data_IF_941306689871
#
_entry.id   IF_941306689871
#
_cell.length_a   1.000
_cell.length_b   1.000
_cell.length_c   1.000
_cell.angle_alpha   90.00
_cell.angle_beta   90.00
_cell.angle_gamma   90.00
#
_symmetry.space_group_name_H-M   'P 1'
#
loop_
_entity.id
_entity.type
_entity.pdbx_description
1 polymer ?
#
# COMPACT_ATOMS: atom_id res chain seq x y z
N UNK A 1 7.35 -17.65 -22.85
CA UNK A 1 7.69 -16.19 -22.24
C UNK A 1 8.45 -15.66 -23.59
N UNK A 2 7.64 -14.78 -24.29
CA UNK A 2 8.51 -14.30 -25.57
C UNK A 2 9.73 -13.50 -25.01
N UNK A 3 10.78 -13.79 -25.67
CA UNK A 3 12.14 -13.00 -25.51
C UNK A 3 12.47 -12.14 -25.92
N UNK A 4 11.45 -11.29 -26.98
CA UNK A 4 11.82 -10.42 -27.80
C UNK A 4 11.78 -8.98 -27.13
N UNK A 5 13.11 -8.37 -27.84
CA UNK A 5 13.30 -6.88 -27.19
C UNK A 5 12.24 -6.17 -27.79
N UNK A 6 11.90 -5.43 -26.92
CA UNK A 6 10.63 -4.11 -27.49
C UNK A 6 11.06 -3.09 -27.02
N UNK A 7 10.38 -1.78 -27.93
CA UNK A 7 11.03 -0.65 -27.47
C UNK A 7 9.82 0.11 -26.82
N UNK A 8 8.25 -0.92 -26.44
CA UNK A 8 7.84 -0.15 -25.42
C UNK A 8 6.60 -0.96 -24.94
N UNK A 9 6.09 -0.97 -24.00
CA UNK A 9 4.98 -1.94 -23.74
C UNK A 9 3.66 -0.92 -23.56
N UNK A 10 2.30 -1.98 -23.82
CA UNK A 10 1.24 -0.89 -22.69
C UNK A 10 0.63 -1.56 -22.35
N UNK A 11 -0.47 -1.21 -21.65
CA UNK A 11 -1.21 -1.20 -20.68
C UNK A 11 -1.66 -2.82 -20.56
N UNK A 12 -1.63 -3.89 -19.55
CA UNK A 12 -2.15 -4.95 -19.84
C UNK A 12 -0.73 -5.95 -20.32
N UNK A 13 -0.27 -5.17 -20.89
CA UNK A 13 1.16 -6.03 -21.21
C UNK A 13 2.29 -6.71 -20.34
N UNK A 14 3.02 -7.80 -19.84
CA UNK A 14 3.67 -8.16 -19.21
C UNK A 14 5.20 -7.81 -19.80
N UNK A 15 6.61 -7.38 -18.90
CA UNK A 15 7.60 -6.48 -20.01
C UNK A 15 8.52 -6.60 -18.42
N UNK A 16 9.84 -7.26 -19.09
CA UNK A 16 10.86 -7.05 -17.93
C UNK A 16 12.06 -5.34 -18.37
N UNK A 17 12.17 -4.90 -17.98
CA UNK A 17 13.11 -3.69 -18.14
C UNK A 17 14.11 -3.47 -17.72
N UNK A 18 14.96 -2.98 -18.46
CA UNK A 18 16.62 -2.80 -17.49
C UNK A 18 16.32 -1.40 -17.26
N UNK A 19 17.41 -1.13 -15.86
CA UNK A 19 17.13 0.18 -15.45
C UNK A 19 19.10 0.75 -15.15
N UNK A 20 19.36 1.86 -15.86
CA UNK A 20 20.30 2.47 -15.49
C UNK A 20 20.57 3.07 -14.61
N UNK A 21 21.79 3.14 -13.98
CA UNK A 21 22.00 4.37 -12.38
C UNK A 21 20.87 3.77 -11.21
N UNK A 22 20.39 2.34 -10.93
CA UNK A 22 19.74 2.07 -9.70
C UNK A 22 20.85 1.07 -9.50
N UNK A 23 20.83 0.65 -8.53
CA UNK A 23 21.78 -0.27 -7.78
C UNK A 23 20.50 -1.63 -7.23
N UNK A 24 20.71 -2.58 -7.12
CA UNK A 24 19.63 -3.97 -7.15
C UNK A 24 19.11 -3.76 -5.83
N UNK A 25 20.22 -3.27 -4.71
CA UNK A 25 19.64 -2.65 -3.28
C UNK A 25 18.70 -1.73 -3.33
N UNK A 26 18.34 -0.78 -4.07
CA UNK A 26 17.77 0.21 -4.21
C UNK A 26 16.06 -0.26 -4.54
N UNK A 27 16.06 -1.41 -5.38
CA UNK A 27 14.76 -2.21 -5.70
C UNK A 27 13.91 -2.85 -5.06
N UNK A 28 12.75 -2.72 -4.02
CA UNK A 28 11.92 -3.63 -3.34
C UNK A 28 10.49 -4.39 -4.60
N UNK A 29 10.27 -5.47 -3.98
CA UNK A 29 8.89 -5.78 -4.58
C UNK A 29 8.06 -4.79 -4.20
N UNK A 30 7.09 -4.53 -4.62
CA UNK A 30 6.14 -3.67 -4.78
C UNK A 30 6.13 -2.36 -5.13
N UNK A 31 7.76 -2.02 -5.19
CA UNK A 31 8.43 -0.46 -5.88
C UNK A 31 7.24 -0.31 -7.38
N UNK A 32 6.93 0.65 -7.86
CA UNK A 32 6.49 1.25 -9.17
C UNK A 32 7.43 2.00 -10.31
N UNK A 33 7.66 1.45 -11.23
CA UNK A 33 8.33 3.10 -12.33
C UNK A 33 6.87 3.45 -12.24
N UNK A 34 7.13 5.09 -12.43
CA UNK A 34 6.38 6.29 -12.71
C UNK A 34 6.51 6.96 -13.65
N UNK A 35 5.96 8.00 -14.51
CA UNK A 35 6.59 9.12 -15.11
C UNK A 35 6.69 10.12 -13.99
N UNK A 36 8.04 11.28 -14.09
CA UNK A 36 8.46 11.57 -13.50
C UNK A 36 7.45 13.13 -13.46
N UNK A 37 6.42 13.15 -14.57
CA UNK A 37 5.53 14.21 -14.50
C UNK A 37 4.45 14.12 -13.49
N UNK A 38 4.24 13.20 -12.66
CA UNK A 38 2.98 12.55 -11.92
C UNK A 38 3.30 13.31 -10.87
N UNK A 39 4.68 13.56 -9.81
CA UNK A 39 4.94 14.29 -9.34
C UNK A 39 4.77 12.97 -7.67
N UNK A 40 5.08 12.01 -7.82
CA UNK A 40 4.74 10.29 -7.03
C UNK A 40 4.99 10.77 -5.88
N UNK A 41 4.11 10.75 -4.92
CA UNK A 41 4.19 10.83 -3.42
C UNK A 41 4.51 9.23 -2.30
N UNK A 42 5.49 9.34 -1.00
CA UNK A 42 5.12 8.21 -0.80
C UNK A 42 4.25 7.98 0.40
N UNK A 43 3.08 7.61 0.78
CA UNK A 43 2.06 7.18 1.43
C UNK A 43 2.66 6.46 2.65
N UNK A 44 2.27 6.77 4.11
CA UNK A 44 2.13 5.81 4.72
C UNK A 44 0.74 5.63 5.31
N UNK A 45 0.39 6.89 5.22
CA UNK A 45 -1.28 6.74 6.00
C UNK A 45 -2.22 7.49 4.96
N UNK A 46 -3.36 6.49 4.79
CA UNK A 46 -4.70 6.40 4.05
C UNK A 46 -5.85 6.07 4.60
N UNK A 47 -6.90 6.44 3.79
CA UNK A 47 -8.43 6.33 4.50
C UNK A 47 -8.85 5.07 3.31
N UNK A 48 -9.21 4.27 3.84
CA UNK A 48 -9.78 3.37 3.15
C UNK A 48 -11.72 2.75 3.64
N UNK A 49 -12.49 2.31 2.77
CA UNK A 49 -13.66 2.08 3.23
C UNK A 49 -13.56 0.39 3.01
N UNK A 50 -13.65 -0.23 4.03
CA UNK A 50 -13.43 -2.00 3.85
C UNK A 50 -14.58 -2.77 4.47
N UNK A 51 -14.74 -3.56 4.24
CA UNK A 51 -15.56 -4.79 4.66
C UNK A 51 -14.93 -5.93 5.11
N UNK A 52 -15.31 -6.22 6.19
CA UNK A 52 -14.75 -7.08 7.43
C UNK A 52 -15.30 -8.47 6.94
N UNK A 53 -14.65 -9.72 6.44
CA UNK A 53 -15.34 -11.05 6.12
C UNK A 53 -15.21 -11.96 7.57
N UNK A 54 -14.78 -13.26 7.07
CA UNK A 54 -14.62 -13.45 7.94
C UNK A 54 -13.73 -13.52 8.92
N UNK A 55 -14.02 -12.99 10.14
CA UNK A 55 -13.22 -12.28 11.49
C UNK A 55 -13.50 -13.03 12.70
N UNK A 56 -12.77 -13.73 14.00
CA UNK A 56 -13.61 -14.10 14.75
C UNK A 56 -13.14 -13.19 15.86
N UNK A 57 -12.36 -11.90 16.40
CA UNK A 57 -12.17 -11.19 16.79
C UNK A 57 -12.43 -9.69 16.63
N UNK A 58 -12.62 -9.35 17.31
CA UNK A 58 -13.14 -7.86 17.29
C UNK A 58 -12.27 -6.99 16.60
N UNK A 59 -12.09 -5.83 15.57
CA UNK A 59 -11.07 -5.40 15.41
C UNK A 59 -11.53 -3.92 15.62
N UNK A 60 -10.43 -3.10 16.31
CA UNK A 60 -10.68 -2.13 17.40
C UNK A 60 -8.91 -1.13 16.57
N UNK A 61 -9.16 0.21 16.83
CA UNK A 61 -7.41 1.07 16.88
C UNK A 61 -6.71 0.34 17.58
N UNK A 62 -5.77 0.16 16.43
CA UNK A 62 -4.57 -0.51 17.41
C UNK A 62 -4.36 -1.76 16.78
N UNK A 63 -5.54 -2.59 15.76
CA UNK A 63 -5.51 -3.90 15.17
C UNK A 63 -4.46 -3.69 14.22
N UNK A 64 -3.70 -5.10 13.68
CA UNK A 64 -2.89 -5.13 13.16
C UNK A 64 -2.85 -6.20 12.09
N UNK A 65 -2.63 -6.23 11.10
CA UNK A 65 -2.70 -6.78 10.13
C UNK A 65 -1.73 -7.10 8.38
N UNK A 66 -1.59 -7.83 7.65
CA UNK A 66 -0.56 -7.65 6.99
C UNK A 66 -1.85 -7.01 5.24
N UNK A 67 -1.54 -5.73 4.70
CA UNK A 67 -2.08 -5.42 3.81
C UNK A 67 -2.09 -5.59 2.83
N UNK A 68 -2.08 -6.00 1.61
CA UNK A 68 -2.03 -6.16 0.09
C UNK A 68 -2.74 -4.88 -0.64
N UNK A 69 -1.50 -4.41 -1.51
CA UNK A 69 -2.14 -3.50 -2.03
C UNK A 69 -1.57 -3.71 -3.49
N UNK A 70 -2.36 -4.43 -4.57
CA UNK A 70 -1.61 -4.93 -5.87
C UNK A 70 -0.54 -6.02 -5.57
N UNK A 71 0.96 -5.57 -5.64
CA UNK A 71 2.61 -6.44 -5.89
C UNK A 71 2.97 -5.85 -4.63
N UNK A 72 2.47 -5.14 -3.46
CA UNK A 72 2.67 -4.18 -2.24
C UNK A 72 1.74 -4.79 -1.33
N UNK A 73 3.14 -5.53 -0.18
CA UNK A 73 2.75 -6.32 0.90
C UNK A 73 3.66 -5.69 2.13
N UNK A 74 2.80 -5.45 3.15
CA UNK A 74 3.69 -5.18 4.36
C UNK A 74 2.48 -4.77 5.76
N UNK A 75 2.93 -5.21 7.09
CA UNK A 75 2.19 -4.60 7.88
C UNK A 75 1.44 -3.61 8.34
N UNK A 76 0.02 -3.16 8.55
CA UNK A 76 -0.41 -1.96 8.40
C UNK A 76 -0.78 -1.92 10.10
N UNK A 77 -1.28 -0.47 10.24
CA UNK A 77 -2.21 -1.14 11.69
C UNK A 77 -3.31 0.10 11.17
N UNK A 78 -4.49 -0.24 11.74
CA UNK A 78 -5.79 0.89 11.65
C UNK A 78 -5.14 1.97 13.08
N UNK A 79 -4.96 2.98 12.61
CA UNK A 79 -4.72 3.98 13.54
C UNK A 79 -6.48 4.59 13.70
N UNK A 80 -7.68 4.72 13.42
CA UNK A 80 -8.60 4.90 13.83
C UNK A 80 -10.22 4.39 12.49
N UNK A 81 -11.13 4.31 13.64
CA UNK A 81 -12.27 3.65 13.12
C UNK A 81 -12.82 4.83 12.48
N UNK A 82 -13.58 5.57 11.90
CA UNK A 82 -14.50 6.85 11.72
C UNK A 82 -15.96 6.17 11.65
N UNK A 83 -16.72 7.29 12.91
CA UNK A 83 -18.04 7.05 13.16
C UNK A 83 -18.67 5.60 14.06
N UNK A 84 -17.56 5.04 14.10
CA UNK A 84 -17.48 3.84 14.98
C UNK A 84 -16.26 3.55 15.94
N UNK A 85 -16.53 2.49 17.00
CA UNK A 85 -15.29 2.02 18.16
C UNK A 85 -14.48 0.63 17.47
N UNK A 86 -15.44 0.20 16.76
CA UNK A 86 -15.12 -1.43 16.56
C UNK A 86 -15.99 -2.16 15.19
N UNK A 87 -15.33 -2.99 14.43
CA UNK A 87 -15.75 -3.73 13.57
C UNK A 87 -15.84 -5.01 13.61
N UNK A 88 -17.10 -6.16 13.39
CA UNK A 88 -16.79 -7.21 13.64
C UNK A 88 -17.09 -7.84 12.07
N UNK A 89 -17.17 -9.17 12.19
CA UNK A 89 -17.65 -10.10 10.85
C UNK A 89 -18.98 -9.18 10.46
N UNK A 90 -18.81 -9.24 9.15
CA UNK A 90 -19.71 -8.46 8.39
C UNK A 90 -19.98 -7.03 8.02
N UNK A 91 -19.07 -6.48 9.01
CA UNK A 91 -18.99 -5.08 9.19
C UNK A 91 -18.60 -4.01 8.17
N UNK A 92 -19.55 -2.90 7.79
CA UNK A 92 -18.52 -1.90 6.85
C UNK A 92 -18.28 -0.74 7.55
N UNK A 93 -16.70 0.00 7.60
CA UNK A 93 -16.49 1.02 8.01
C UNK A 93 -15.47 1.43 6.98
N UNK A 94 -15.40 2.81 7.24
CA UNK A 94 -14.27 3.60 7.13
C UNK A 94 -12.96 3.70 7.81
N UNK A 95 -12.15 3.29 8.09
CA UNK A 95 -10.35 2.95 8.77
C UNK A 95 -9.54 4.10 8.05
N UNK A 96 -8.71 4.84 8.89
CA UNK A 96 -7.44 5.40 8.43
C UNK A 96 -6.59 4.79 8.88
N UNK A 97 -5.26 3.92 8.01
CA UNK A 97 -4.91 2.65 8.35
C UNK A 97 -3.51 3.41 7.79
N UNK A 98 -2.16 3.08 8.74
CA UNK A 98 -0.88 3.32 8.53
C UNK A 98 0.10 2.07 8.25
N UNK A 99 1.03 2.09 6.94
CA UNK A 99 2.17 1.06 7.06
C UNK A 99 2.85 1.43 8.06
N UNK A 100 3.24 0.24 8.31
CA UNK A 100 4.52 0.37 9.78
C UNK A 100 5.92 0.07 9.01
N UNK A 101 6.15 -0.19 8.11
CA UNK A 101 7.40 -0.39 7.50
C UNK A 101 7.58 0.63 6.56
N UNK A 102 7.83 0.55 5.34
CA UNK A 102 8.04 1.70 4.59
C UNK A 102 6.81 2.20 3.71
N UNK A 103 6.76 3.54 3.06
CA UNK A 103 5.77 4.40 2.94
C UNK A 103 5.49 3.47 1.03
N UNK A 104 4.91 3.53 0.91
CA UNK A 104 4.49 3.43 -0.68
C UNK A 104 3.73 3.99 -1.40
N UNK A 105 3.61 3.63 -2.73
CA UNK A 105 3.03 4.89 -3.35
C UNK A 105 1.83 4.65 -3.94
N UNK A 106 0.61 5.31 -3.16
CA UNK A 106 -0.75 4.84 -3.21
C UNK A 106 -1.38 6.12 -4.01
N UNK A 107 -2.92 5.46 -4.67
CA UNK A 107 -4.04 6.24 -5.41
C UNK A 107 -5.14 5.76 -4.92
N UNK A 108 -5.74 6.91 -4.87
CA UNK A 108 -7.32 6.73 -4.64
C UNK A 108 -7.87 5.75 -5.59
N UNK A 109 -9.07 4.97 -5.09
CA UNK A 109 -9.88 4.14 -5.89
C UNK A 109 -8.87 2.41 -5.21
N UNK A 110 -7.40 2.19 -5.19
CA UNK A 110 -6.79 1.17 -5.25
C UNK A 110 -7.93 0.13 -4.20
N UNK A 111 -7.94 -0.89 -4.81
CA UNK A 111 -8.44 -2.48 -3.55
C UNK A 111 -7.04 -2.55 -2.83
N UNK A 112 -7.06 -2.52 -1.45
CA UNK A 112 -6.74 -3.32 -0.56
C UNK A 112 -7.27 -4.57 0.15
N UNK A 113 -6.36 -5.61 0.42
CA UNK A 113 -6.80 -7.24 0.89
C UNK A 113 -6.29 -7.15 2.03
N UNK A 114 -6.79 -7.29 3.52
CA UNK A 114 -6.11 -7.51 5.15
C UNK A 114 -6.14 -9.14 5.14
N UNK A 115 -4.91 -9.44 5.29
CA UNK A 115 -4.30 -11.14 5.94
C UNK A 115 -4.08 -11.35 7.18
N UNK A 116 -4.27 -12.70 7.29
CA UNK A 116 -3.99 -13.17 8.46
C UNK A 116 -4.05 -14.66 8.55
N UNK A 117 -3.08 -15.37 7.59
CA UNK A 117 -2.75 -16.20 6.82
C UNK A 117 -4.18 -16.42 6.15
N UNK A 118 -5.72 -16.47 5.82
CA UNK A 118 -6.65 -16.31 5.26
C UNK A 118 -7.14 -14.69 5.10
N UNK A 119 -8.02 -14.30 4.04
CA UNK A 119 -8.34 -12.69 3.64
C UNK A 119 -9.20 -12.86 5.00
N UNK A 120 -9.19 -11.49 5.57
CA UNK A 120 -9.86 -11.27 6.65
C UNK A 120 -11.31 -10.01 6.20
N UNK A 121 -10.74 -9.64 5.01
CA UNK A 121 -11.18 -8.28 4.49
C UNK A 121 -10.83 -7.89 3.53
N UNK A 122 -11.53 -7.29 3.17
CA UNK A 122 -11.38 -6.36 1.23
C UNK A 122 -11.59 -4.85 1.81
N UNK A 123 -11.07 -3.73 0.91
CA UNK A 123 -11.19 -2.49 0.74
C UNK A 123 -11.21 -1.77 0.31
N UNK A 124 -11.30 -0.68 -0.17
CA UNK A 124 -10.50 0.31 -1.23
C UNK A 124 -9.99 1.87 -0.51
N UNK A 125 -8.93 2.32 -1.06
CA UNK A 125 -8.40 3.59 -0.48
C UNK A 125 -9.82 4.48 -1.09
N UNK A 126 -9.72 5.75 -0.09
CA UNK A 126 -10.73 6.68 -0.56
C UNK A 126 -9.96 8.08 -0.46
N UNK A 127 -8.88 8.02 0.11
CA UNK A 127 -8.09 9.09 0.11
C UNK A 127 -6.31 8.69 0.70
N UNK A 128 -5.33 9.34 0.44
CA UNK A 128 -3.76 9.27 0.45
C UNK A 128 -3.67 10.16 0.62
N UNK A 129 -3.21 9.57 2.51
CA UNK A 129 -2.24 11.36 2.91
C UNK A 129 -0.62 11.51 2.78
N UNK A 130 0.37 11.81 1.76
CA UNK A 130 1.37 12.03 1.53
C UNK A 130 2.22 12.59 2.41
N UNK A 131 3.57 11.87 3.00
CA UNK A 131 4.56 11.90 4.02
C UNK A 131 5.08 13.41 3.27
N UNK A 132 4.92 14.57 3.71
CA UNK A 132 5.69 15.69 3.44
C UNK A 132 7.16 15.50 3.14
N UNK A 133 7.71 15.70 1.88
CA UNK A 133 9.08 15.87 1.67
C UNK A 133 9.91 16.14 2.66
N UNK A 134 10.05 16.95 3.43
CA UNK A 134 10.52 17.16 3.99
C UNK A 134 11.12 16.13 5.53
N UNK A 135 10.50 14.72 5.64
CA UNK A 135 10.66 14.35 6.25
C UNK A 135 11.42 13.14 5.59
N UNK A 136 11.73 13.32 4.69
CA UNK A 136 12.77 12.15 4.14
C UNK A 136 14.39 12.54 3.69
N UNK A 137 15.10 13.22 4.14
CA UNK A 137 16.38 14.29 4.12
C UNK A 137 16.37 13.71 5.60
N UNK A 138 15.97 13.36 6.35
CA UNK A 138 16.36 13.43 8.21
C UNK A 138 16.89 11.86 8.71
N UNK A 139 16.29 10.86 7.49
CA UNK A 139 16.83 9.22 7.91
C UNK A 139 17.90 8.97 7.28
N UNK A 140 19.30 10.03 6.78
CA UNK A 140 20.66 9.42 6.95
C UNK A 140 20.86 9.49 7.79
N UNK A 141 21.94 8.24 8.03
CA UNK A 141 22.55 7.85 9.63
C UNK A 141 23.70 9.09 9.29
N UNK A 142 23.74 9.76 10.60
CA UNK A 142 25.35 10.55 10.34
C UNK A 142 26.43 9.36 10.16
N UNK A 143 27.68 9.72 9.65
CA UNK A 143 28.79 9.07 9.18
C UNK A 143 29.65 8.78 9.99
#
# INVERSE_FOLDING_TARGET
MNRVSVDSARAGQIMSAALAGVEYADVEKGMVILSQRIKPQAVEEFKADIHVLYHPTTIKPGYQSVVHVYTHRQPAKIVSILGRDTLRTGDKGTVIMRFMKKPAYLYRGQTIIFREGRTKGIGRIVEVYPKTAEAIRTSQPPT
#
